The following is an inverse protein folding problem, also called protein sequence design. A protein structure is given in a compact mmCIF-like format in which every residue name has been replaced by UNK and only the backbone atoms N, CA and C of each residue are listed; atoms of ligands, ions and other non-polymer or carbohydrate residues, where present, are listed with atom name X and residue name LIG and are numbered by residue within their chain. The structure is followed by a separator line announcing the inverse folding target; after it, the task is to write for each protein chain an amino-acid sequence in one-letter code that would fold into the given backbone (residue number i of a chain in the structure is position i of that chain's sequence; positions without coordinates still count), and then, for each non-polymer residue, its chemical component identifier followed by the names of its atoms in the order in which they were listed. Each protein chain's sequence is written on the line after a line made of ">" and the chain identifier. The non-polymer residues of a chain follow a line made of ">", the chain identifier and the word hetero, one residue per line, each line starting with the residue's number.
data_IF_166719071613
#
_entry.id   IF_166719071613
#
_cell.length_a   1.000
_cell.length_b   1.000
_cell.length_c   1.000
_cell.angle_alpha   90.00
_cell.angle_beta   90.00
_cell.angle_gamma   90.00
#
_symmetry.space_group_name_H-M   'P 1'
#
loop_
_entity.id
_entity.type
_entity.pdbx_description
1 polymer ?
#
# COMPACT_ATOMS: atom_id res chain seq x y z
N UNK A 1 15.61 24.44 10.67
CA UNK A 1 14.13 24.18 9.90
C UNK A 1 14.05 23.06 8.36
N UNK A 2 14.81 23.71 7.94
CA UNK A 2 14.36 23.71 6.32
C UNK A 2 15.11 21.96 6.36
N UNK A 3 15.67 21.60 6.48
CA UNK A 3 16.51 20.02 6.50
C UNK A 3 15.19 19.02 7.00
N UNK A 4 14.70 19.34 8.13
CA UNK A 4 14.18 18.21 8.41
C UNK A 4 12.62 18.19 7.64
N UNK A 5 12.14 19.42 7.43
CA UNK A 5 11.54 19.30 6.11
C UNK A 5 11.67 19.12 4.81
N UNK A 6 12.42 18.84 4.37
CA UNK A 6 13.09 18.31 3.35
C UNK A 6 13.46 17.06 3.50
N UNK A 7 14.08 16.18 4.62
CA UNK A 7 13.93 15.15 4.61
C UNK A 7 12.23 14.34 4.87
N UNK A 8 11.70 15.00 5.37
CA UNK A 8 10.17 14.55 5.99
C UNK A 8 9.40 14.39 4.17
N UNK A 9 9.77 15.04 3.24
CA UNK A 9 9.22 15.27 2.54
C UNK A 9 9.64 13.99 1.38
N UNK A 10 11.28 13.55 1.16
CA UNK A 10 11.81 12.80 0.89
C UNK A 10 11.10 11.59 1.28
N UNK A 11 11.02 11.42 2.20
CA UNK A 11 10.80 10.01 2.95
C UNK A 11 9.54 9.70 2.82
N UNK A 12 8.09 10.49 2.44
CA UNK A 12 6.83 10.32 2.04
C UNK A 12 7.00 10.39 0.33
N UNK A 13 7.80 10.34 -0.54
CA UNK A 13 7.70 10.56 -1.79
C UNK A 13 8.51 9.35 -2.01
N UNK A 14 9.45 8.95 -1.08
CA UNK A 14 10.00 7.21 -0.95
C UNK A 14 8.83 6.21 -0.72
N UNK A 15 8.10 6.77 -0.03
CA UNK A 15 7.19 5.36 0.85
C UNK A 15 6.30 5.25 -0.38
N UNK A 16 5.66 6.38 -1.09
CA UNK A 16 4.51 6.24 -2.04
C UNK A 16 5.42 5.81 -3.00
N UNK A 17 7.22 5.83 -3.52
CA UNK A 17 7.29 4.95 -4.66
C UNK A 17 7.16 3.31 -4.01
N UNK A 18 7.50 3.26 -2.60
CA UNK A 18 7.48 1.44 -2.59
C UNK A 18 6.19 1.17 -2.07
N UNK A 19 5.19 2.02 -2.35
CA UNK A 19 3.72 1.38 -1.86
C UNK A 19 2.69 1.13 -3.46
N UNK A 20 3.33 1.78 -4.37
CA UNK A 20 2.52 2.20 -5.77
C UNK A 20 2.71 0.34 -6.62
N UNK A 21 1.65 0.03 -6.49
CA UNK A 21 1.37 -0.92 -7.54
C UNK A 21 1.62 -1.16 -9.26
N UNK A 22 1.66 -0.01 -9.54
CA UNK A 22 2.30 0.60 -10.90
C UNK A 22 3.72 -0.11 -10.87
N UNK A 23 4.29 -0.34 -12.34
CA UNK A 23 5.59 -0.59 -12.46
C UNK A 23 6.31 1.19 -12.70
N UNK A 24 7.45 0.96 -11.79
CA UNK A 24 8.27 2.38 -12.63
C UNK A 24 8.01 3.25 -13.92
N UNK A 25 7.88 2.79 -14.87
CA UNK A 25 6.98 3.13 -16.02
C UNK A 25 6.23 3.55 -16.58
N UNK A 26 4.78 2.88 -15.59
CA UNK A 26 3.76 3.38 -15.61
C UNK A 26 2.98 4.29 -14.76
N UNK A 27 3.51 4.53 -14.07
CA UNK A 27 3.32 5.01 -12.45
C UNK A 27 3.20 6.96 -12.60
N UNK A 28 1.37 7.17 -12.57
CA UNK A 28 1.05 8.06 -12.54
C UNK A 28 1.99 9.16 -11.79
N UNK A 29 1.82 10.57 -12.47
CA UNK A 29 2.85 11.64 -11.63
C UNK A 29 1.83 12.58 -11.09
N UNK A 30 0.25 12.45 -10.76
CA UNK A 30 -0.57 12.94 -10.32
C UNK A 30 -0.69 12.80 -9.14
N UNK A 31 -0.08 12.16 -8.38
CA UNK A 31 0.20 11.67 -6.80
C UNK A 31 1.52 12.36 -6.91
N UNK A 32 2.68 12.41 -7.03
CA UNK A 32 3.69 12.99 -6.86
C UNK A 32 3.72 14.38 -7.19
N UNK A 33 2.89 15.04 -8.14
CA UNK A 33 2.91 16.46 -8.18
C UNK A 33 2.02 17.20 -7.52
N UNK A 34 0.43 15.89 -7.02
CA UNK A 34 -0.61 16.93 -5.51
C UNK A 34 0.76 16.74 -4.42
N UNK A 35 1.79 15.91 -4.07
CA UNK A 35 2.24 16.23 -2.73
C UNK A 35 3.50 17.08 -3.04
N UNK A 36 3.99 17.64 -3.88
CA UNK A 36 4.71 18.65 -4.31
C UNK A 36 3.85 19.95 -4.47
N UNK A 37 2.48 19.93 -4.87
CA UNK A 37 1.73 21.42 -4.37
C UNK A 37 1.52 22.05 -2.58
N UNK A 38 0.82 20.39 -1.91
CA UNK A 38 1.03 20.54 -0.76
C UNK A 38 2.09 21.22 -0.12
N UNK A 39 3.47 20.57 0.01
CA UNK A 39 4.47 21.48 0.35
C UNK A 39 5.36 22.54 -0.42
N UNK A 40 4.63 22.98 -1.23
CA UNK A 40 4.49 24.45 -1.69
C UNK A 40 3.93 25.46 -1.18
N UNK A 41 2.38 25.05 -0.95
CA UNK A 41 1.54 26.09 -0.46
C UNK A 41 1.70 26.22 1.28
N UNK A 42 2.37 25.40 1.58
CA UNK A 42 2.98 25.17 3.02
C UNK A 42 4.06 25.71 3.62
N UNK A 43 4.72 26.23 2.65
CA UNK A 43 6.35 26.52 2.92
C UNK A 43 6.54 27.41 3.29
N UNK A 44 5.74 29.05 3.09
CA UNK A 44 5.94 30.03 4.18
C UNK A 44 4.92 29.89 5.29
N UNK A 45 4.43 29.16 5.97
CA UNK A 45 3.39 29.34 6.61
C UNK A 45 4.55 28.36 8.00
N UNK A 46 4.52 28.57 9.07
CA UNK A 46 5.22 28.22 10.16
C UNK A 46 4.44 27.10 11.11
N UNK A 47 3.14 27.59 10.91
CA UNK A 47 2.46 26.46 12.01
C UNK A 47 1.66 25.78 10.45
N UNK A 48 1.59 26.08 9.49
CA UNK A 48 0.99 25.23 8.15
C UNK A 48 2.38 23.85 8.18
N UNK A 49 3.75 24.42 8.15
CA UNK A 49 4.96 23.58 8.13
C UNK A 49 4.66 22.88 9.37
N UNK A 50 4.58 23.01 10.71
CA UNK A 50 4.42 21.88 11.78
C UNK A 50 3.25 20.90 11.68
N UNK A 51 2.08 21.50 11.10
CA UNK A 51 0.80 20.47 11.06
C UNK A 51 1.09 20.00 10.01
N UNK A 52 1.61 20.47 8.23
CA UNK A 52 2.11 18.97 7.57
C UNK A 52 3.25 18.06 7.67
N UNK A 53 4.32 18.81 8.72
CA UNK A 53 5.22 17.63 9.21
C UNK A 53 4.75 16.31 10.19
N UNK A 54 3.49 16.42 10.68
CA UNK A 54 2.92 15.63 11.95
C UNK A 54 1.86 15.14 10.84
N UNK A 55 1.45 15.26 9.91
CA UNK A 55 0.81 14.23 9.09
C UNK A 55 1.45 13.51 8.33
N UNK A 56 2.14 14.23 7.49
CA UNK A 56 3.83 13.29 7.02
C UNK A 56 3.83 12.12 7.50
N UNK A 57 4.32 12.36 8.76
CA UNK A 57 4.93 11.82 9.61
C UNK A 57 3.80 10.68 10.09
N UNK A 58 2.81 10.63 10.14
CA UNK A 58 1.51 9.88 10.47
C UNK A 58 1.35 8.67 8.57
N UNK A 59 1.28 9.82 7.83
CA UNK A 59 1.41 9.07 6.41
C UNK A 59 2.41 7.87 6.36
N UNK A 60 3.53 8.70 6.28
CA UNK A 60 5.13 7.64 6.41
C UNK A 60 4.58 6.41 6.85
N UNK A 61 4.38 6.45 8.40
CA UNK A 61 4.03 4.99 8.92
C UNK A 61 3.16 4.43 8.78
N UNK A 62 1.88 5.17 8.49
CA UNK A 62 0.79 4.27 7.52
C UNK A 62 1.42 3.32 6.38
N UNK A 63 1.89 3.88 5.11
CA UNK A 63 2.15 3.48 4.12
C UNK A 63 3.28 2.51 4.26
N UNK A 64 4.12 2.77 5.10
CA UNK A 64 5.13 1.27 6.02
C UNK A 64 4.27 0.03 6.55
N UNK A 65 3.30 0.85 7.22
CA UNK A 65 3.05 -0.52 7.93
C UNK A 65 1.92 -1.16 7.37
N UNK A 66 1.43 -0.76 5.74
CA UNK A 66 0.65 -1.56 5.36
C UNK A 66 1.45 -2.20 4.45
N UNK A 67 2.38 -1.83 3.89
CA UNK A 67 3.35 -2.59 3.15
C UNK A 67 3.59 -3.70 4.19
N UNK A 68 4.36 -3.83 5.03
CA UNK A 68 4.84 -4.59 6.00
C UNK A 68 3.55 -5.86 6.17
N UNK A 69 2.16 -5.27 6.32
CA UNK A 69 1.16 -6.24 6.83
C UNK A 69 0.58 -7.06 5.57
N UNK A 70 1.08 -6.50 4.40
CA UNK A 70 1.02 -7.34 3.19
C UNK A 70 1.90 -8.61 2.96
N UNK A 71 3.34 -7.76 3.22
CA UNK A 71 4.56 -9.10 3.33
C UNK A 71 4.28 -10.18 4.34
N UNK A 72 3.87 -10.02 5.18
CA UNK A 72 3.30 -10.98 6.47
C UNK A 72 1.72 -11.34 6.00
N UNK A 73 0.91 -10.95 5.50
CA UNK A 73 -0.47 -12.27 5.17
C UNK A 73 -0.04 -12.40 4.10
N UNK A 74 0.74 -12.23 3.09
CA UNK A 74 1.41 -13.44 2.03
C UNK A 74 2.47 -14.86 3.08
N UNK A 75 2.93 -14.44 3.45
CA UNK A 75 4.08 -15.58 3.87
C UNK A 75 3.02 -16.64 5.19
N UNK A 76 2.58 -15.48 5.88
CA UNK A 76 1.39 -16.51 7.13
C UNK A 76 0.42 -16.96 6.64
N UNK A 77 -0.46 -16.22 5.85
CA UNK A 77 -1.68 -16.69 5.13
C UNK A 77 -1.75 -16.38 3.92
N UNK A 78 -1.30 -17.15 3.08
CA UNK A 78 -1.56 -17.35 1.35
C UNK A 78 -2.83 -17.63 0.92
N UNK A 79 -3.93 -18.28 2.02
CA UNK A 79 -5.07 -18.43 1.62
C UNK A 79 -6.21 -17.38 2.23
N UNK A 80 -5.49 -15.91 2.34
CA UNK A 80 -6.32 -15.21 2.71
C UNK A 80 -7.31 -14.26 1.62
N UNK A 81 -6.75 -14.11 0.27
CA UNK A 81 -7.27 -13.97 -0.81
C UNK A 81 -8.50 -14.90 -1.59
N UNK A 82 -7.68 -16.05 -1.22
CA UNK A 82 -8.88 -17.51 -1.78
C UNK A 82 -10.50 -17.25 -1.21
N UNK A 83 -11.06 -17.98 -2.65
CA UNK A 83 -13.04 -18.00 -2.29
C UNK A 83 -13.54 -18.56 -1.57
N UNK A 84 -14.06 -19.46 -0.37
CA UNK A 84 -14.25 -20.34 0.40
C UNK A 84 -14.37 -21.69 -0.84
N UNK A 85 -14.77 -21.46 -2.10
CA UNK A 85 -14.42 -22.70 -2.74
C UNK A 85 -12.90 -23.00 -3.37
N UNK A 86 -12.53 -21.76 -3.96
CA UNK A 86 -11.03 -22.41 -3.74
C UNK A 86 -10.39 -22.58 -2.95
N UNK A 87 -10.52 -22.53 -1.58
CA UNK A 87 -10.09 -23.03 0.01
C UNK A 87 -10.76 -24.42 -0.12
N UNK A 88 -11.48 -25.19 -0.28
CA UNK A 88 -12.30 -26.23 -0.60
C UNK A 88 -11.36 -27.31 -1.84
N UNK A 89 -11.17 -26.54 -2.64
CA UNK A 89 -10.64 -26.85 -4.19
C UNK A 89 -9.44 -27.30 -3.62
N UNK A 90 -8.65 -26.52 -2.87
CA UNK A 90 -7.06 -26.27 -2.99
C UNK A 90 -6.85 -27.73 -1.49
N UNK A 91 -8.08 -27.66 -0.42
CA UNK A 91 -8.01 -28.85 0.50
C UNK A 91 -8.14 -30.28 -0.30
N UNK A 92 -8.89 -30.34 -0.98
CA UNK A 92 -9.36 -31.69 -1.40
C UNK A 92 -7.74 -32.21 -2.43
N UNK A 93 -7.47 -31.13 -3.00
CA UNK A 93 -5.81 -31.14 -3.70
C UNK A 93 -5.03 -31.91 -2.76
N UNK A 94 -4.80 -31.51 -1.56
CA UNK A 94 -3.89 -32.13 -0.48
C UNK A 94 -4.17 -33.59 -0.35
N UNK A 95 -4.99 -34.13 -0.86
CA UNK A 95 -5.36 -35.63 -0.53
C UNK A 95 -5.22 -36.34 -1.73
N UNK A 96 -4.98 -35.59 -2.85
CA UNK A 96 -5.07 -36.33 -3.82
C UNK A 96 -6.42 -36.18 -4.78
N UNK A 97 -7.15 -35.43 -4.42
CA UNK A 97 -8.57 -35.56 -4.67
C UNK A 97 -9.09 -34.16 -5.52
N UNK A 98 -9.79 -33.79 -6.09
CA UNK A 98 -10.54 -33.24 -6.65
C UNK A 98 -12.05 -32.35 -6.28
N UNK A 99 -12.48 -31.50 -7.13
CA UNK A 99 -13.55 -31.03 -6.65
C UNK A 99 -14.72 -31.39 -7.48
N UNK A 100 -15.84 -32.39 -6.40
CA UNK A 100 -17.27 -32.81 -7.93
C UNK A 100 -17.54 -31.32 -8.36
N UNK A 101 -18.05 -31.79 -9.68
CA UNK A 101 -18.59 -30.48 -10.86
C UNK A 101 -20.07 -30.41 -10.85
N UNK A 102 -20.52 -29.23 -9.82
CA UNK A 102 -22.06 -28.94 -9.58
C UNK A 102 -23.10 -29.27 -10.95
N UNK A 103 -23.58 -30.18 -10.64
CA UNK A 103 -24.59 -30.29 -11.38
C UNK A 103 -24.82 -29.07 -11.94
N UNK A 104 -25.23 -29.27 -13.56
CA UNK A 104 -26.26 -28.14 -14.26
C UNK A 104 -27.50 -27.90 -13.40
N UNK A 105 -28.16 -26.69 -13.23
CA UNK A 105 -29.70 -26.36 -12.88
C UNK A 105 -30.53 -26.74 -13.79
N UNK A 106 -31.41 -27.46 -13.74
CA UNK A 106 -32.20 -27.85 -14.38
C UNK A 106 -33.21 -26.29 -15.07
#
# INVERSE_FOLDING_TARGET
>A
MTSQYLASYRSLLRELSKSSISRRQSRSKIATSEVRSMFEEHRHSSEGQRKLLRSVENAVTFLRSQRIHKDLLERYNPTHDMSTEERVKATARRVGLDMPVTGKPE
#
